data_IF_879085553071
#
_entry.id   IF_879085553071
#
_cell.length_a   1.000
_cell.length_b   1.000
_cell.length_c   1.000
_cell.angle_alpha   90.00
_cell.angle_beta   90.00
_cell.angle_gamma   90.00
#
_symmetry.space_group_name_H-M   'P 1'
#
loop_
_entity.id
_entity.type
_entity.pdbx_description
1 polymer ?
#
# COMPACT_ATOMS: atom_id res chain seq x y z
N UNK A 1 -58.15 -55.17 -11.53
CA UNK A 1 -57.71 -53.71 -11.11
C UNK A 1 -56.60 -53.73 -10.80
N UNK A 2 -55.48 -53.64 -11.36
CA UNK A 2 -53.79 -53.21 -11.34
C UNK A 2 -52.92 -52.54 -11.60
N UNK A 3 -53.36 -51.89 -12.89
CA UNK A 3 -52.86 -51.05 -13.82
C UNK A 3 -53.06 -49.44 -13.63
N UNK A 4 -54.19 -49.35 -12.72
CA UNK A 4 -54.84 -47.76 -12.36
C UNK A 4 -53.78 -47.60 -11.26
N UNK A 5 -53.30 -48.29 -10.49
CA UNK A 5 -52.39 -47.92 -9.55
C UNK A 5 -50.63 -47.59 -9.94
N UNK A 6 -50.38 -48.41 -10.80
CA UNK A 6 -49.15 -48.51 -11.56
C UNK A 6 -48.88 -47.27 -12.08
N UNK A 7 -49.63 -46.80 -13.02
CA UNK A 7 -50.24 -45.20 -13.90
C UNK A 7 -49.68 -44.61 -12.81
N UNK A 8 -50.48 -44.06 -11.59
CA UNK A 8 -50.77 -43.28 -10.78
C UNK A 8 -49.14 -43.02 -10.03
N UNK A 9 -48.57 -43.97 -9.43
CA UNK A 9 -47.32 -44.26 -8.79
C UNK A 9 -46.56 -43.69 -9.88
N UNK A 10 -46.07 -43.72 -11.24
CA UNK A 10 -45.04 -43.39 -11.98
C UNK A 10 -45.92 -41.81 -12.13
N UNK A 11 -47.13 -41.21 -12.14
CA UNK A 11 -46.91 -40.22 -12.55
C UNK A 11 -46.69 -39.25 -11.32
N UNK A 12 -47.02 -39.87 -10.59
CA UNK A 12 -46.63 -38.95 -8.93
C UNK A 12 -44.99 -38.68 -9.18
N UNK A 13 -44.07 -39.88 -9.63
CA UNK A 13 -42.81 -40.06 -9.53
C UNK A 13 -42.41 -39.34 -10.50
N UNK A 14 -42.87 -39.27 -11.81
CA UNK A 14 -42.35 -38.20 -12.67
C UNK A 14 -42.92 -36.55 -12.43
N UNK A 15 -43.79 -36.47 -11.83
CA UNK A 15 -44.18 -35.30 -11.58
C UNK A 15 -42.57 -34.76 -10.30
N UNK A 16 -42.74 -35.25 -9.13
CA UNK A 16 -41.87 -34.96 -8.26
C UNK A 16 -40.23 -34.79 -9.06
N UNK A 17 -40.35 -35.55 -9.70
CA UNK A 17 -38.28 -35.71 -10.50
C UNK A 17 -38.63 -34.30 -11.35
N UNK A 18 -39.78 -33.94 -12.16
CA UNK A 18 -39.96 -32.40 -12.79
C UNK A 18 -39.72 -31.13 -11.65
N UNK A 19 -40.88 -31.42 -10.60
CA UNK A 19 -40.64 -30.15 -9.55
C UNK A 19 -39.41 -30.02 -9.00
N UNK A 20 -38.96 -31.22 -8.56
CA UNK A 20 -37.46 -31.02 -8.21
C UNK A 20 -36.28 -30.59 -8.78
N UNK A 21 -36.16 -30.87 -10.06
CA UNK A 21 -35.29 -30.81 -11.01
C UNK A 21 -35.29 -29.22 -11.57
N UNK A 22 -36.72 -29.05 -11.77
CA UNK A 22 -37.11 -27.92 -11.81
C UNK A 22 -36.88 -26.75 -10.80
N UNK A 23 -37.24 -26.63 -9.39
CA UNK A 23 -36.47 -25.80 -8.59
C UNK A 23 -35.13 -25.95 -8.43
N UNK A 24 -34.87 -26.61 -8.75
CA UNK A 24 -33.01 -26.80 -8.53
C UNK A 24 -32.32 -25.96 -9.53
N UNK A 25 -32.73 -26.28 -10.67
CA UNK A 25 -32.38 -25.61 -11.99
C UNK A 25 -32.76 -23.58 -11.50
N UNK A 26 -34.00 -23.58 -11.39
CA UNK A 26 -34.14 -22.17 -10.84
C UNK A 26 -33.26 -21.76 -9.93
N UNK A 27 -32.70 -22.38 -8.75
CA UNK A 27 -32.06 -22.37 -7.58
C UNK A 27 -30.75 -21.73 -8.36
N UNK A 28 -30.22 -22.55 -8.76
CA UNK A 28 -28.83 -22.84 -9.87
C UNK A 28 -28.42 -21.22 -10.71
N UNK A 29 -29.57 -21.08 -11.35
CA UNK A 29 -29.57 -20.19 -11.72
C UNK A 29 -29.37 -18.70 -11.26
N UNK A 30 -30.04 -18.77 -10.43
CA UNK A 30 -30.14 -17.52 -9.25
C UNK A 30 -29.30 -17.26 -8.69
N UNK A 31 -28.45 -18.39 -7.77
CA UNK A 31 -27.41 -18.28 -7.65
C UNK A 31 -26.10 -17.68 -8.40
N UNK A 32 -26.26 -18.23 -9.72
CA UNK A 32 -24.63 -18.16 -10.49
C UNK A 32 -24.90 -16.41 -10.91
N UNK A 33 -26.50 -15.87 -11.50
CA UNK A 33 -26.58 -14.44 -11.19
C UNK A 33 -26.00 -14.01 -9.94
N UNK A 34 -26.54 -14.16 -8.96
CA UNK A 34 -26.05 -13.23 -7.96
C UNK A 34 -24.50 -13.06 -7.45
N UNK A 35 -24.02 -14.91 -7.50
CA UNK A 35 -22.61 -14.97 -7.75
C UNK A 35 -21.91 -14.08 -9.13
N UNK A 36 -21.88 -14.08 -9.82
CA UNK A 36 -21.68 -12.85 -11.00
C UNK A 36 -21.77 -11.83 -10.77
N UNK A 37 -22.66 -11.15 -10.26
CA UNK A 37 -23.05 -9.71 -9.59
C UNK A 37 -21.97 -9.37 -8.39
N UNK A 38 -21.85 -10.58 -7.56
CA UNK A 38 -21.18 -10.01 -5.96
C UNK A 38 -19.51 -10.24 -7.16
N UNK A 39 -19.28 -11.15 -7.72
CA UNK A 39 -17.55 -11.59 -8.33
C UNK A 39 -17.50 -9.98 -8.59
N UNK A 40 -18.09 -9.44 -10.02
CA UNK A 40 -18.14 -8.13 -10.71
C UNK A 40 -18.05 -7.43 -9.82
N UNK A 41 -18.25 -6.92 -8.88
CA UNK A 41 -18.22 -6.25 -7.81
C UNK A 41 -17.09 -5.98 -7.20
N UNK A 42 -16.73 -6.68 -6.97
CA UNK A 42 -15.28 -7.59 -6.10
C UNK A 42 -14.17 -6.76 -7.59
N UNK A 43 -14.34 -7.66 -8.37
CA UNK A 43 -13.23 -7.11 -9.42
C UNK A 43 -13.29 -5.67 -9.84
N UNK A 44 -14.42 -4.84 -9.77
CA UNK A 44 -14.63 -3.57 -9.91
C UNK A 44 -13.87 -2.69 -9.23
N UNK A 45 -14.52 -3.36 -7.29
CA UNK A 45 -13.52 -2.43 -5.93
C UNK A 45 -12.21 -2.85 -6.22
N UNK A 46 -11.77 -3.98 -6.64
CA UNK A 46 -10.46 -4.29 -6.51
C UNK A 46 -9.43 -3.67 -7.43
N UNK A 47 -9.63 -3.51 -9.14
CA UNK A 47 -9.70 -3.01 -9.62
C UNK A 47 -9.18 -1.81 -9.87
N UNK A 48 -10.44 -0.20 -9.59
CA UNK A 48 -10.39 0.86 -8.90
C UNK A 48 -9.42 0.98 -7.76
N UNK A 49 -9.12 0.27 -6.88
CA UNK A 49 -8.49 0.50 -5.39
C UNK A 49 -7.17 0.22 -5.88
N UNK A 50 -6.59 -0.94 -6.58
CA UNK A 50 -5.52 -0.61 -7.28
C UNK A 50 -4.83 0.00 -8.22
N UNK A 51 -5.72 0.69 -8.97
CA UNK A 51 -5.25 1.46 -10.04
C UNK A 51 -4.71 2.80 -9.64
N UNK A 52 -5.60 3.18 -8.00
CA UNK A 52 -5.66 4.31 -7.55
C UNK A 52 -4.19 4.43 -6.71
N UNK A 53 -3.78 3.46 -6.19
CA UNK A 53 -2.85 3.38 -5.28
C UNK A 53 -1.50 3.46 -6.06
N UNK A 54 -1.80 2.61 -7.38
CA UNK A 54 -0.57 2.62 -8.58
C UNK A 54 -0.48 4.19 -9.04
N UNK A 55 -1.85 4.92 -9.43
CA UNK A 55 -1.30 6.42 -9.59
C UNK A 55 -0.86 6.93 -8.62
N UNK A 56 -0.97 7.03 -7.26
CA UNK A 56 -0.60 7.93 -6.18
C UNK A 56 1.00 7.78 -5.95
N UNK A 57 1.28 6.44 -5.95
CA UNK A 57 2.47 5.89 -5.70
C UNK A 57 3.56 6.57 -7.29
N UNK A 58 2.70 6.35 -8.34
CA UNK A 58 3.86 6.87 -9.65
C UNK A 58 3.49 9.07 -9.13
N UNK A 59 2.32 9.46 -8.57
CA UNK A 59 2.63 10.70 -8.65
C UNK A 59 3.39 11.16 -7.68
N UNK A 60 3.46 10.69 -6.57
CA UNK A 60 4.09 11.02 -5.37
C UNK A 60 5.58 10.55 -5.47
N UNK A 61 5.81 9.79 -6.19
CA UNK A 61 7.47 9.58 -6.98
C UNK A 61 7.69 10.89 -8.60
N UNK A 62 6.78 10.94 -8.90
CA UNK A 62 7.37 11.90 -9.60
C UNK A 62 7.16 13.10 -9.41
N UNK A 63 6.25 13.36 -8.57
CA UNK A 63 6.81 14.88 -7.42
C UNK A 63 8.24 14.84 -6.87
N UNK A 64 8.08 13.68 -6.11
CA UNK A 64 9.77 13.45 -5.52
C UNK A 64 10.89 13.47 -6.09
N UNK A 65 11.15 13.23 -7.59
CA UNK A 65 11.96 13.31 -8.34
C UNK A 65 12.51 14.47 -8.71
N UNK A 66 11.09 15.62 -8.84
CA UNK A 66 11.17 17.08 -9.48
C UNK A 66 12.02 17.75 -8.18
N UNK A 67 11.46 17.38 -7.02
CA UNK A 67 11.86 18.04 -5.68
C UNK A 67 13.36 17.68 -5.13
N UNK A 68 13.53 16.84 -5.84
CA UNK A 68 15.37 16.27 -5.38
C UNK A 68 16.49 16.55 -7.06
N UNK A 69 15.42 16.39 -8.14
CA UNK A 69 16.57 17.45 -9.18
C UNK A 69 16.28 19.00 -9.45
N UNK A 70 15.45 19.81 -8.20
CA UNK A 70 15.30 21.25 -8.60
C UNK A 70 16.97 21.87 -7.86
N UNK A 71 17.21 22.61 -8.44
CA UNK A 71 18.05 23.32 -7.94
C UNK A 71 17.64 23.98 -6.42
N UNK A 72 18.44 23.36 -5.08
CA UNK A 72 18.15 23.71 -4.28
C UNK A 72 18.91 24.93 -3.74
N UNK A 73 18.81 25.69 -2.35
CA UNK A 73 19.60 26.20 -2.01
C UNK A 73 21.11 26.13 -1.30
N UNK A 74 22.05 26.43 -1.27
CA UNK A 74 23.48 26.14 -0.98
C UNK A 74 23.32 25.83 0.42
N UNK A 75 23.62 24.91 0.95
CA UNK A 75 23.55 24.05 2.36
C UNK A 75 24.70 25.10 3.03
N UNK A 76 24.29 25.81 3.98
CA UNK A 76 24.62 26.40 5.16
C UNK A 76 25.36 25.69 5.79
N UNK A 77 26.52 26.29 6.34
CA UNK A 77 27.52 26.01 7.30
C UNK A 77 26.95 25.23 8.37
N UNK A 78 26.05 25.65 8.96
CA UNK A 78 25.40 25.18 10.08
C UNK A 78 24.55 23.86 9.83
N UNK A 79 23.33 23.92 9.13
CA UNK A 79 22.53 23.01 8.60
C UNK A 79 23.78 21.36 8.42
N UNK A 80 24.93 21.70 8.21
CA UNK A 80 25.80 20.46 7.89
C UNK A 80 26.54 20.49 9.23
N UNK A 81 26.77 21.13 9.89
CA UNK A 81 27.39 21.04 11.50
C UNK A 81 25.75 20.12 11.82
N UNK A 82 24.38 20.47 12.32
CA UNK A 82 23.74 20.21 12.74
C UNK A 82 23.45 18.26 12.24
N UNK A 83 23.48 18.29 10.66
CA UNK A 83 23.33 17.22 10.64
C UNK A 83 24.88 16.02 10.84
N UNK A 84 25.33 16.29 10.52
CA UNK A 84 27.06 15.61 10.70
C UNK A 84 26.80 15.25 12.54
N UNK A 85 26.84 16.57 13.49
CA UNK A 85 26.74 15.91 14.78
C UNK A 85 25.77 14.96 15.28
N UNK A 86 24.58 14.48 14.42
CA UNK A 86 23.35 13.30 14.23
C UNK A 86 23.93 12.77 13.66
N UNK A 87 24.63 12.68 13.12
CA UNK A 87 25.09 11.13 12.09
C UNK A 87 25.46 9.56 12.58
N UNK A 88 25.30 8.73 13.20
CA UNK A 88 24.68 7.78 13.98
C UNK A 88 25.88 6.60 13.01
N UNK A 89 27.04 5.19 13.49
CA UNK A 89 27.19 4.52 13.19
C UNK A 89 27.17 3.99 14.13
N UNK A 90 26.30 2.16 13.49
CA UNK A 90 26.33 1.19 14.55
C UNK A 90 26.23 0.19 13.94
N UNK A 91 26.92 -1.08 14.10
CA UNK A 91 26.77 -2.43 13.42
C UNK A 91 27.05 -2.14 12.34
N UNK A 92 27.88 -1.29 11.38
CA UNK A 92 28.24 -1.22 9.95
C UNK A 92 27.31 -0.75 9.33
N UNK A 93 25.42 -0.18 9.93
CA UNK A 93 24.64 0.86 9.21
C UNK A 93 25.10 2.39 9.70
N UNK A 94 25.05 2.96 9.19
CA UNK A 94 25.27 4.38 8.89
C UNK A 94 24.10 5.68 8.86
N UNK A 95 23.77 6.63 9.76
CA UNK A 95 22.62 7.45 8.91
C UNK A 95 22.22 8.22 10.40
N UNK A 96 20.61 8.54 10.13
CA UNK A 96 20.67 9.84 11.43
C UNK A 96 19.09 8.73 11.95
N UNK A 97 19.18 9.59 13.34
CA UNK A 97 17.76 8.79 14.02
C UNK A 97 18.27 7.47 14.12
N UNK A 98 19.30 6.64 14.04
CA UNK A 98 19.15 5.28 14.11
C UNK A 98 18.34 5.05 15.51
N UNK A 99 19.66 5.10 16.55
CA UNK A 99 18.87 5.26 18.00
C UNK A 99 18.95 6.38 19.01
N UNK A 100 19.69 7.08 18.83
CA UNK A 100 19.52 8.53 19.57
C UNK A 100 18.28 9.23 19.08
N UNK A 101 17.70 9.31 17.85
CA UNK A 101 16.72 9.83 17.13
C UNK A 101 17.29 11.80 17.80
N UNK A 102 18.12 12.15 17.36
CA UNK A 102 18.53 13.31 17.89
C UNK A 102 18.39 14.71 16.68
N UNK A 103 18.25 14.14 15.44
CA UNK A 103 17.51 14.97 14.36
C UNK A 103 16.57 15.52 14.39
N UNK A 104 15.83 16.69 14.44
CA UNK A 104 14.93 17.06 14.14
C UNK A 104 14.34 17.34 12.95
N UNK A 105 15.11 17.52 12.22
CA UNK A 105 14.68 18.18 10.77
C UNK A 105 14.48 16.65 10.03
N UNK A 106 14.34 15.54 10.41
CA UNK A 106 13.64 14.45 9.79
C UNK A 106 12.64 13.85 10.83
N UNK A 107 11.74 13.61 10.55
CA UNK A 107 10.64 12.82 11.46
C UNK A 107 10.88 11.42 11.09
N UNK A 108 11.88 10.73 10.49
CA UNK A 108 12.17 9.27 10.69
C UNK A 108 13.66 9.10 11.01
N UNK A 109 13.75 7.58 10.30
CA UNK A 109 15.10 7.11 10.32
C UNK A 109 15.84 7.48 8.97
N UNK A 110 16.69 7.80 8.92
CA UNK A 110 17.52 7.71 7.65
C UNK A 110 18.85 6.21 7.62
N UNK A 111 19.26 5.55 6.87
CA UNK A 111 20.00 4.44 6.95
C UNK A 111 20.54 4.33 5.46
N UNK A 112 21.85 4.56 5.57
CA UNK A 112 23.10 4.51 4.50
C UNK A 112 24.10 3.71 4.70
N UNK A 113 24.31 3.48 3.42
CA UNK A 113 25.83 2.50 3.40
C UNK A 113 27.15 3.47 3.77
N UNK A 114 26.52 4.91 3.17
CA UNK A 114 27.88 6.12 3.24
C UNK A 114 28.69 5.97 4.83
N UNK A 115 29.30 6.24 4.66
CA UNK A 115 30.69 6.16 5.38
C UNK A 115 30.61 7.86 6.29
N UNK A 116 30.53 8.64 5.24
CA UNK A 116 30.82 10.34 5.51
C UNK A 116 29.59 10.94 5.73
N UNK A 117 29.30 11.70 6.81
CA UNK A 117 28.43 12.24 6.87
C UNK A 117 27.75 13.65 5.17
N UNK A 118 28.80 13.73 4.81
CA UNK A 118 28.68 14.76 3.63
C UNK A 118 27.98 13.62 2.29
N UNK A 119 28.25 12.91 2.07
CA UNK A 119 28.06 11.97 1.17
C UNK A 119 26.36 12.14 0.47
N UNK A 120 25.70 11.90 1.47
CA UNK A 120 24.08 11.75 1.59
C UNK A 120 23.53 13.27 1.90
N UNK A 121 24.25 14.61 2.51
CA UNK A 121 23.54 15.32 2.74
C UNK A 121 22.75 16.51 2.37
N UNK A 122 23.33 16.36 0.98
CA UNK A 122 22.47 17.20 0.24
C UNK A 122 20.91 16.47 0.14
N UNK A 123 20.76 14.84 -0.19
CA UNK A 123 19.97 14.38 -0.13
C UNK A 123 18.91 13.98 0.80
N UNK A 124 20.14 13.97 2.22
CA UNK A 124 18.81 14.09 2.97
C UNK A 124 18.39 15.19 4.01
N UNK A 125 18.85 16.35 3.01
CA UNK A 125 18.27 18.06 3.46
C UNK A 125 17.11 17.90 2.26
N UNK A 126 16.37 16.94 1.64
CA UNK A 126 15.52 16.77 0.84
C UNK A 126 14.38 15.96 1.02
N UNK A 127 14.96 14.97 1.90
CA UNK A 127 13.47 14.40 2.91
C UNK A 127 12.54 14.74 3.63
N UNK A 128 12.65 15.74 4.13
CA UNK A 128 11.51 16.58 4.47
C UNK A 128 9.87 16.57 3.60
N UNK A 129 10.59 16.69 2.51
CA UNK A 129 9.73 16.28 1.00
C UNK A 129 8.89 15.16 1.29
N UNK A 130 9.77 14.30 1.69
CA UNK A 130 8.85 12.68 1.86
C UNK A 130 8.25 12.95 2.77
N UNK A 131 8.49 13.44 3.80
CA UNK A 131 7.91 13.55 5.30
C UNK A 131 6.51 14.27 5.22
N UNK A 132 6.33 15.65 4.32
CA UNK A 132 5.64 16.50 3.49
C UNK A 132 4.12 15.26 3.06
N UNK A 133 4.46 14.39 2.07
CA UNK A 133 3.66 14.34 0.88
C UNK A 133 3.16 12.64 1.47
N UNK A 134 3.93 11.78 2.67
CA UNK A 134 3.42 10.96 3.35
C UNK A 134 2.28 11.45 4.50
N UNK A 135 2.54 12.60 5.47
CA UNK A 135 1.62 13.72 5.99
C UNK A 135 0.06 13.82 5.23
N UNK A 136 0.38 14.35 4.28
CA UNK A 136 -0.36 14.66 2.73
C UNK A 136 -1.29 13.44 3.05
N UNK A 137 -0.82 12.40 2.48
CA UNK A 137 -1.51 11.49 2.07
C UNK A 137 -2.27 10.40 3.31
N UNK A 138 -1.51 10.69 4.66
CA UNK A 138 -2.06 9.85 5.49
C UNK A 138 -3.25 10.99 6.26
N UNK A 139 -3.25 12.29 6.11
CA UNK A 139 -4.26 12.95 6.07
C UNK A 139 -6.04 13.12 5.18
N UNK A 140 -5.47 12.61 4.29
CA UNK A 140 -6.24 12.26 2.81
C UNK A 140 -7.70 10.94 3.51
N UNK A 141 -8.74 11.83 3.90
CA UNK A 141 -9.59 10.52 4.16
C UNK A 141 -9.87 9.99 2.84
N UNK A 142 -9.54 8.87 3.37
CA UNK A 142 -9.94 7.34 2.30
C UNK A 142 -11.21 7.06 1.82
N UNK A 143 -12.09 8.53 1.21
CA UNK A 143 -13.41 7.78 0.85
C UNK A 143 -13.13 6.32 0.00
N UNK A 144 -12.86 5.62 -0.51
CA UNK A 144 -12.50 4.81 -0.81
C UNK A 144 -11.98 3.65 -0.04
N UNK A 145 -12.40 3.57 1.77
CA UNK A 145 -11.96 1.84 2.23
C UNK A 145 -12.40 0.32 0.86
N UNK A 146 -11.40 0.47 0.57
CA UNK A 146 -11.73 -0.78 -0.58
C UNK A 146 -11.26 -1.81 0.49
N UNK A 147 -11.76 -3.35 -0.23
CA UNK A 147 -11.92 -4.44 0.57
C UNK A 147 -10.94 -4.93 0.75
N UNK A 148 -9.28 -4.03 0.39
CA UNK A 148 -7.88 -4.46 1.02
C UNK A 148 -7.52 -3.41 1.92
N UNK A 149 -7.63 -3.71 3.20
CA UNK A 149 -6.51 -3.37 4.25
C UNK A 149 -5.78 -1.80 4.26
N UNK A 150 -5.95 -1.25 5.60
CA UNK A 150 -5.18 -0.71 6.42
C UNK A 150 -3.92 -0.25 5.99
N UNK A 151 -3.74 -0.59 5.17
CA UNK A 151 -2.22 -0.58 4.81
C UNK A 151 -1.83 0.91 4.80
N UNK A 152 -0.99 1.32 5.99
CA UNK A 152 -0.23 2.17 5.73
C UNK A 152 0.49 2.90 4.48
N UNK A 153 -0.15 3.79 3.49
CA UNK A 153 0.90 4.20 2.40
C UNK A 153 1.66 4.76 2.69
N UNK A 154 2.73 4.91 1.73
CA UNK A 154 4.33 5.11 2.43
C UNK A 154 4.67 5.01 3.35
N UNK A 155 5.95 4.04 3.55
CA UNK A 155 6.26 4.08 4.99
C UNK A 155 7.95 3.81 4.63
N UNK A 156 8.58 3.77 3.52
CA UNK A 156 9.83 4.04 3.09
C UNK A 156 10.28 4.40 2.03
N UNK A 157 10.85 5.53 1.35
CA UNK A 157 11.73 5.91 0.56
C UNK A 157 13.24 5.35 0.09
N UNK A 158 13.32 4.63 -1.02
CA UNK A 158 14.53 3.83 -1.16
C UNK A 158 15.44 4.10 -2.13
N UNK A 159 16.38 5.26 -2.62
CA UNK A 159 17.12 5.12 -3.05
C UNK A 159 18.45 4.40 -4.13
N UNK A 160 18.22 3.63 -4.59
CA UNK A 160 19.49 2.44 -4.93
C UNK A 160 20.56 3.32 -5.76
N UNK A 161 20.49 4.35 -5.79
CA UNK A 161 21.53 5.37 -6.97
C UNK A 161 22.53 5.68 -5.90
N UNK A 162 22.29 6.33 -4.66
CA UNK A 162 22.80 6.74 -3.00
C UNK A 162 23.10 5.92 -1.87
N UNK A 163 22.36 4.51 -2.62
CA UNK A 163 22.27 3.31 -1.77
C UNK A 163 22.01 3.90 -0.27
N UNK A 164 20.83 4.69 -0.11
CA UNK A 164 20.31 5.01 1.37
C UNK A 164 18.70 3.93 1.56
N UNK A 165 17.74 4.38 2.72
CA UNK A 165 16.80 3.95 2.84
C UNK A 165 16.22 5.15 3.79
N UNK A 166 15.38 5.96 3.75
CA UNK A 166 15.02 6.77 4.61
C UNK A 166 13.04 5.90 5.36
N UNK A 167 12.60 5.52 6.04
CA UNK A 167 12.18 4.89 6.69
C UNK A 167 11.04 6.72 7.15
N UNK A 168 9.63 6.86 7.20
CA UNK A 168 8.57 8.08 7.90
C UNK A 168 8.89 7.98 9.18
N UNK A 169 8.68 6.45 9.88
CA UNK A 169 8.60 6.48 11.28
C UNK A 169 10.12 6.12 11.66
N UNK A 170 10.54 6.22 13.04
CA UNK A 170 11.12 6.30 14.08
C UNK A 170 11.60 4.89 14.02
N UNK A 171 12.40 4.02 13.33
CA UNK A 171 12.88 2.72 13.70
C UNK A 171 14.33 2.74 13.97
N UNK A 172 13.94 1.85 15.29
CA UNK A 172 15.23 1.46 16.40
C UNK A 172 16.18 0.15 15.44
N UNK A 173 17.39 0.60 15.07
CA UNK A 173 18.63 -0.12 14.29
C UNK A 173 19.37 -0.86 14.88
N UNK A 174 18.72 -1.43 16.11
CA UNK A 174 19.69 -2.61 17.14
C UNK A 174 20.18 -3.72 16.45
#
# INVERSE_FOLDING_TARGET
MNLHHKALRHFISASVIVLTSSFLIYELIASDRAMNAYMRYIMERADSSFLYDKYQNQSIAAHLMRTFEAPGDPVTAEKRRAFCDAFEAINGTHGVNLTRHNYPGLHGTLQTAATQCTDNLDDALLLPAFDQAVSINRSQDDHSHGLGTLELKFRYYVDLNKHYVYFYDLINSR
#
